data_IF_658088532492
#
_entry.id   IF_658088532492
#
_cell.length_a   1.000
_cell.length_b   1.000
_cell.length_c   1.000
_cell.angle_alpha   90.00
_cell.angle_beta   90.00
_cell.angle_gamma   90.00
#
_symmetry.space_group_name_H-M   'P 1'
#
loop_
_entity.id
_entity.type
_entity.pdbx_description
1 polymer ?
#
# COMPACT_ATOMS: atom_id res chain seq x y z
N UNK A 1 0.45 18.30 5.35
CA UNK A 1 1.54 17.91 4.38
C UNK A 1 1.88 16.65 4.39
N UNK A 2 1.14 15.54 4.62
CA UNK A 2 1.52 14.26 4.86
C UNK A 2 0.89 14.01 3.07
N UNK A 3 -0.01 13.96 2.64
CA UNK A 3 -0.30 13.86 1.44
C UNK A 3 0.50 14.10 -0.23
N UNK A 4 1.20 15.55 0.56
CA UNK A 4 1.86 16.41 -0.63
C UNK A 4 2.99 15.61 -0.78
N UNK A 5 3.85 15.32 0.07
CA UNK A 5 5.07 14.57 -0.22
C UNK A 5 5.21 13.01 -0.56
N UNK A 6 3.96 12.81 -1.25
CA UNK A 6 4.41 11.37 -1.78
C UNK A 6 4.27 11.67 -3.45
N UNK A 7 5.27 10.36 -3.80
CA UNK A 7 5.51 10.70 -5.53
C UNK A 7 3.79 10.18 -5.95
N UNK A 8 4.22 9.94 -7.38
CA UNK A 8 3.44 9.96 -8.02
C UNK A 8 2.94 8.01 -7.94
N UNK A 9 3.80 7.88 -7.76
CA UNK A 9 3.56 6.20 -7.78
C UNK A 9 3.24 5.64 -5.72
N UNK A 10 3.76 6.62 -4.96
CA UNK A 10 3.22 6.32 -3.86
C UNK A 10 1.35 6.89 -3.78
N UNK A 11 1.05 7.42 -4.57
CA UNK A 11 0.06 8.32 -4.32
C UNK A 11 -1.13 7.35 -4.87
N UNK A 12 -0.23 6.53 -6.01
CA UNK A 12 -1.30 5.55 -6.83
C UNK A 12 -1.47 4.56 -6.12
N UNK A 13 -0.20 4.02 -5.41
CA UNK A 13 -0.26 3.01 -4.65
C UNK A 13 -1.12 2.99 -3.15
N UNK A 14 -1.69 4.08 -3.09
CA UNK A 14 -2.28 4.56 -1.72
C UNK A 14 -3.79 4.60 -2.24
N UNK A 15 -3.88 4.95 -3.16
CA UNK A 15 -5.30 5.11 -3.77
C UNK A 15 -5.87 3.79 -4.30
N UNK A 16 -4.78 2.83 -4.55
CA UNK A 16 -5.41 1.67 -4.94
C UNK A 16 -5.53 0.85 -3.93
N UNK A 17 -4.38 0.54 -2.15
CA UNK A 17 -4.81 0.10 -1.41
C UNK A 17 -6.49 0.25 -1.17
N UNK A 18 -6.86 1.98 -1.16
CA UNK A 18 -7.98 2.49 -0.62
C UNK A 18 -9.11 2.07 -1.15
N UNK A 19 -8.68 1.30 -2.64
CA UNK A 19 -10.42 0.84 -3.26
C UNK A 19 -10.37 -0.32 -3.51
N UNK A 20 -9.02 -1.01 -2.77
CA UNK A 20 -8.94 -2.64 -2.74
C UNK A 20 -9.29 -3.09 -1.83
N UNK A 21 -10.18 -4.33 -1.73
CA UNK A 21 -10.71 -4.64 -0.49
C UNK A 21 -9.12 -6.22 -0.16
N UNK A 22 -8.31 -5.12 0.54
CA UNK A 22 -6.98 -6.07 1.16
C UNK A 22 -7.30 -6.22 2.69
N UNK A 23 -8.84 -5.96 3.26
CA UNK A 23 -8.70 -6.57 4.28
C UNK A 23 -9.17 -8.09 4.03
N UNK A 24 -10.09 -8.81 3.33
CA UNK A 24 -10.70 -9.83 3.17
C UNK A 24 -9.47 -10.30 2.35
N UNK A 25 -9.03 -9.34 1.42
CA UNK A 25 -7.70 -10.61 0.48
C UNK A 25 -6.35 -9.90 0.98
N UNK A 26 -5.63 -11.04 0.95
CA UNK A 26 -4.21 -11.00 1.39
C UNK A 26 -3.29 -9.78 0.41
N UNK A 27 -2.61 -9.43 0.72
CA UNK A 27 -1.93 -8.92 0.39
C UNK A 27 -0.67 -9.51 0.01
N UNK A 28 -0.24 -9.19 -1.46
CA UNK A 28 0.61 -9.74 -2.11
C UNK A 28 1.60 -8.70 -2.86
N UNK A 29 2.47 -8.41 -2.77
CA UNK A 29 3.52 -7.25 -3.42
C UNK A 29 3.67 -7.37 -4.71
N UNK A 30 3.81 -9.08 -5.25
CA UNK A 30 3.41 -9.35 -6.28
C UNK A 30 2.75 -8.94 -7.16
N UNK A 31 1.16 -8.82 -6.76
CA UNK A 31 -0.22 -8.69 -7.67
C UNK A 31 0.19 -7.21 -7.81
N UNK A 32 0.47 -6.30 -6.67
CA UNK A 32 0.78 -4.75 -7.45
C UNK A 32 1.95 -4.31 -8.14
N UNK A 33 2.85 -5.08 -8.12
CA UNK A 33 4.03 -4.87 -9.04
C UNK A 33 3.50 -5.32 -10.41
N UNK A 34 2.27 -6.20 -10.92
CA UNK A 34 2.12 -6.79 -11.92
C UNK A 34 1.09 -5.68 -12.23
N UNK A 35 0.20 -5.20 -11.36
CA UNK A 35 -1.06 -4.07 -11.82
C UNK A 35 0.14 -2.99 -12.42
N UNK A 36 0.62 -2.43 -11.52
CA UNK A 36 1.41 -1.02 -11.82
C UNK A 36 2.70 -1.35 -12.72
N UNK A 37 2.72 -2.95 -13.58
CA UNK A 37 3.86 -2.65 -14.52
C UNK A 37 5.48 -2.46 -13.85
N UNK A 38 5.94 -2.75 -12.39
CA UNK A 38 6.67 -2.03 -11.39
C UNK A 38 7.72 -3.91 -11.08
N UNK A 39 8.93 -3.11 -10.77
CA UNK A 39 9.21 -4.41 -9.69
C UNK A 39 8.57 -4.71 -8.42
N UNK A 40 8.82 -6.00 -7.82
CA UNK A 40 8.41 -6.06 -6.15
C UNK A 40 8.59 -5.16 -5.15
N UNK A 41 10.50 -4.98 -5.27
CA UNK A 41 10.87 -3.96 -4.43
C UNK A 41 10.63 -2.77 -4.41
N UNK A 42 9.96 -1.74 -5.82
CA UNK A 42 10.05 -0.62 -5.73
C UNK A 42 8.08 -0.67 -5.34
N UNK A 43 7.50 -1.66 -4.97
CA UNK A 43 6.02 -1.47 -4.23
C UNK A 43 6.11 -2.00 -3.02
N UNK A 44 7.37 -2.63 -2.43
CA UNK A 44 7.94 -2.68 -0.85
C UNK A 44 8.68 -1.20 -0.39
N UNK A 45 8.94 -1.11 -0.96
CA UNK A 45 9.92 0.67 -1.08
C UNK A 45 8.51 1.66 -1.02
N UNK A 46 7.48 1.60 -1.86
CA UNK A 46 6.39 2.55 -1.59
C UNK A 46 5.62 2.55 -0.57
N UNK A 47 5.29 1.21 -0.20
CA UNK A 47 4.23 0.34 1.07
C UNK A 47 5.26 1.27 1.94
N UNK A 48 6.69 1.07 2.41
CA UNK A 48 7.41 1.00 3.40
C UNK A 48 7.06 3.27 3.91
N UNK A 49 7.74 3.81 2.00
CA UNK A 49 7.06 5.24 2.53
C UNK A 49 5.75 5.25 3.06
N UNK A 50 4.74 4.87 2.18
CA UNK A 50 3.63 5.00 3.14
C UNK A 50 2.88 5.11 4.39
N UNK A 51 4.13 3.44 4.95
CA UNK A 51 3.67 3.80 6.43
C UNK A 51 4.41 4.75 7.48
N UNK A 52 5.72 5.37 6.76
CA UNK A 52 6.58 6.25 7.11
C UNK A 52 5.96 7.83 7.07
N UNK A 53 5.27 7.96 5.44
CA UNK A 53 4.78 9.30 5.34
C UNK A 53 3.30 9.55 5.61
N UNK A 54 2.46 8.82 5.97
CA UNK A 54 1.12 8.80 6.25
C UNK A 54 0.58 8.05 7.04
N UNK A 55 1.49 7.44 8.46
CA UNK A 55 1.07 6.64 9.14
C UNK A 55 -0.45 6.16 9.93
N UNK A 56 -1.19 7.40 10.05
CA UNK A 56 -2.31 7.36 10.11
C UNK A 56 -3.13 7.26 9.15
N UNK A 57 -3.11 7.18 7.76
CA UNK A 57 -4.03 6.46 6.93
C UNK A 57 -3.49 5.44 6.51
N UNK A 58 -2.96 4.78 6.62
CA UNK A 58 -2.34 3.33 6.20
C UNK A 58 -2.54 2.31 7.19
N UNK A 59 -2.75 1.21 7.34
CA UNK A 59 -3.20 0.42 8.62
C UNK A 59 -2.34 -0.97 8.23
N UNK A 60 -1.30 -1.66 8.39
CA UNK A 60 -0.66 -2.84 8.09
C UNK A 60 -1.27 -4.14 9.25
N UNK A 61 -1.42 -5.27 9.18
CA UNK A 61 -1.80 -5.99 10.07
C UNK A 61 -1.62 -7.27 9.57
N UNK A 62 -2.01 -8.34 10.55
CA UNK A 62 -1.76 -9.93 10.43
C UNK A 62 -3.22 -10.13 10.74
N UNK A 63 -3.70 -11.41 9.72
CA UNK A 63 -4.93 -11.92 10.00
C UNK A 63 -4.68 -13.53 9.34
N UNK A 64 -5.26 -14.46 10.25
CA UNK A 64 -5.45 -15.79 9.15
C UNK A 64 -4.03 -15.90 8.05
N UNK A 65 -3.04 -15.92 9.19
CA UNK A 65 -1.50 -16.51 8.40
C UNK A 65 -1.44 -15.67 7.18
N UNK A 66 -2.00 -14.34 6.77
CA UNK A 66 -1.74 -13.31 5.61
C UNK A 66 -1.68 -11.73 6.23
N UNK A 67 -0.47 -11.21 5.33
CA UNK A 67 -1.09 -9.34 5.68
C UNK A 67 -2.05 -8.88 5.35
N UNK A 68 -2.66 -8.43 5.93
CA UNK A 68 -3.41 -6.90 5.65
C UNK A 68 -3.59 -5.87 5.50
N UNK A 69 -3.53 -4.76 4.33
CA UNK A 69 -3.52 -3.75 4.50
C UNK A 69 -4.81 -2.71 3.97
N UNK A 70 -4.86 -1.86 4.67
CA UNK A 70 -6.08 -1.04 4.27
C UNK A 70 -5.72 0.26 4.59
N UNK A 71 -6.33 1.68 3.78
CA UNK A 71 -6.07 2.50 4.11
C UNK A 71 -7.04 3.82 3.93
N UNK A 72 -7.55 4.71 4.91
CA UNK A 72 -8.20 5.79 4.89
C UNK A 72 -7.56 7.29 4.68
N UNK A 73 -8.87 7.88 4.62
CA UNK A 73 -8.30 9.26 4.08
C UNK A 73 -8.02 10.28 5.31
#
# INVERSE_FOLDING_TARGET
MAFTDLTEFETRLFEWIRQSDFEEVPWKAARAAKAFKVSVDEVNEALAALTSKVPNNIYVHYEDGAIRISAES
#
